data_IF_574127656986
#
_entry.id   IF_574127656986
#
_cell.length_a   1.000
_cell.length_b   1.000
_cell.length_c   1.000
_cell.angle_alpha   90.00
_cell.angle_beta   90.00
_cell.angle_gamma   90.00
#
_symmetry.space_group_name_H-M   'P 1'
#
loop_
_entity.id
_entity.type
_entity.pdbx_description
1 polymer ?
#
# COMPACT_ATOMS: atom_id res chain seq x y z
N UNK A 1 -5.86 -5.89 26.07
CA UNK A 1 -6.43 -6.85 27.21
C UNK A 1 -7.37 -5.79 27.17
N UNK A 2 -8.71 -6.97 27.09
CA UNK A 2 -9.99 -6.39 27.32
C UNK A 2 -10.45 -7.32 28.56
N UNK A 3 -11.85 -6.90 29.18
CA UNK A 3 -12.26 -7.29 30.35
C UNK A 3 -13.40 -8.15 29.60
N UNK A 4 -13.62 -9.58 29.88
CA UNK A 4 -14.91 -10.34 29.47
C UNK A 4 -15.29 -11.23 30.76
N UNK A 5 -16.49 -10.72 31.08
CA UNK A 5 -17.21 -11.42 32.21
C UNK A 5 -16.14 -11.36 33.54
N UNK A 6 -15.19 -10.68 34.00
CA UNK A 6 -14.28 -10.30 35.04
C UNK A 6 -12.90 -11.10 34.98
N UNK A 7 -12.74 -11.78 33.88
CA UNK A 7 -11.17 -11.73 33.21
C UNK A 7 -10.57 -10.80 32.37
N UNK A 8 -9.13 -10.95 32.25
CA UNK A 8 -8.53 -10.06 31.42
C UNK A 8 -8.31 -11.10 30.35
N UNK A 9 -8.46 -10.98 28.83
CA UNK A 9 -8.54 -11.87 27.75
C UNK A 9 -7.37 -10.84 26.59
N UNK A 10 -6.79 -11.88 25.87
CA UNK A 10 -5.86 -11.26 24.71
C UNK A 10 -6.90 -11.57 23.62
N UNK A 11 -7.14 -10.12 22.92
CA UNK A 11 -7.96 -9.67 21.82
C UNK A 11 -6.87 -10.01 21.07
N UNK A 12 -7.13 -10.85 19.39
CA UNK A 12 -6.59 -10.71 18.55
C UNK A 12 -7.41 -10.15 17.01
N UNK A 13 -6.89 -9.30 16.74
CA UNK A 13 -8.04 -8.56 15.60
C UNK A 13 -7.08 -7.96 14.10
N UNK A 14 -8.06 -8.02 13.17
CA UNK A 14 -8.13 -7.85 11.71
C UNK A 14 -8.54 -6.75 11.18
N UNK A 15 -8.08 -6.07 10.94
CA UNK A 15 -9.23 -4.38 9.93
C UNK A 15 -9.06 -4.93 8.95
N UNK A 16 -10.19 -4.93 7.95
CA UNK A 16 -10.27 -4.35 6.33
C UNK A 16 -11.01 -3.45 6.46
N UNK A 17 -10.10 -2.50 5.31
CA UNK A 17 -10.78 -1.72 4.64
C UNK A 17 -11.27 -2.23 3.29
N UNK A 18 -12.78 -2.13 3.23
CA UNK A 18 -13.29 -2.24 2.01
C UNK A 18 -13.72 -1.33 1.21
N UNK A 19 -13.21 -0.60 0.12
CA UNK A 19 -13.67 0.22 -1.06
C UNK A 19 -14.17 0.00 -2.03
N UNK A 20 -15.28 0.72 -2.12
CA UNK A 20 -16.47 0.55 -2.99
C UNK A 20 -16.57 2.29 -3.58
N UNK A 21 -17.36 1.73 -4.76
CA UNK A 21 -17.83 3.68 -5.75
C UNK A 21 -17.96 4.53 -4.70
N UNK A 22 -17.28 5.58 -4.43
CA UNK A 22 -17.90 6.91 -3.59
C UNK A 22 -17.61 6.31 -2.13
N UNK A 23 -16.87 5.16 -1.54
CA UNK A 23 -17.31 4.59 -0.25
C UNK A 23 -16.42 4.07 0.08
N UNK A 24 -16.05 3.88 2.25
CA UNK A 24 -15.09 3.18 2.54
C UNK A 24 -15.75 2.28 3.35
N UNK A 25 -16.26 1.37 4.03
CA UNK A 25 -16.40 0.12 4.30
C UNK A 25 -14.71 -0.35 5.31
N UNK A 26 -15.27 -0.09 6.70
CA UNK A 26 -13.97 -0.72 7.45
C UNK A 26 -14.68 -1.92 8.58
N UNK A 27 -14.26 -3.16 8.30
CA UNK A 27 -14.93 -4.54 9.03
C UNK A 27 -13.48 -4.64 9.93
N UNK A 28 -13.85 -4.50 11.22
CA UNK A 28 -13.61 -5.42 12.14
C UNK A 28 -13.36 -6.97 12.47
N UNK A 29 -12.45 -7.68 12.55
CA UNK A 29 -12.55 -9.28 12.68
C UNK A 29 -11.88 -8.99 14.45
N UNK A 30 -12.78 -10.21 15.16
CA UNK A 30 -12.04 -9.65 16.63
C UNK A 30 -11.99 -11.67 17.16
N UNK A 31 -11.36 -11.74 17.41
CA UNK A 31 -11.19 -13.75 18.23
C UNK A 31 -10.26 -12.78 20.01
N UNK A 32 -11.03 -13.23 20.37
CA UNK A 32 -11.11 -13.55 22.15
C UNK A 32 -10.51 -14.84 22.76
N UNK A 33 -9.27 -14.65 22.93
CA UNK A 33 -8.31 -15.71 23.71
C UNK A 33 -8.50 -16.15 24.89
N UNK A 34 -9.27 -16.86 25.82
CA UNK A 34 -9.11 -17.03 26.83
C UNK A 34 -7.78 -17.56 27.79
N UNK A 35 -7.06 -17.07 28.67
CA UNK A 35 -5.90 -16.79 29.27
C UNK A 35 -5.81 -18.39 29.92
N UNK A 36 -6.59 -19.57 30.33
CA UNK A 36 -6.39 -20.85 30.66
C UNK A 36 -6.08 -21.50 29.50
N UNK A 37 -4.87 -22.22 29.36
CA UNK A 37 -4.45 -23.00 28.60
C UNK A 37 -4.53 -24.60 29.20
N UNK A 38 -4.81 -25.44 27.85
CA UNK A 38 -4.35 -26.52 27.14
C UNK A 38 -3.29 -26.08 26.04
N UNK A 39 -2.07 -27.06 25.64
CA UNK A 39 -1.42 -27.18 24.67
C UNK A 39 -1.95 -27.52 23.51
N UNK A 40 -1.74 -26.29 22.50
CA UNK A 40 -2.12 -26.16 20.79
C UNK A 40 -3.34 -27.40 20.37
N UNK A 41 -4.36 -27.62 21.22
CA UNK A 41 -5.32 -28.64 20.38
C UNK A 41 -6.10 -28.14 19.62
N UNK A 42 -6.23 -27.46 18.42
CA UNK A 42 -7.78 -27.30 17.26
C UNK A 42 -7.89 -25.49 17.36
N UNK A 43 -6.24 -24.36 16.83
CA UNK A 43 -6.85 -23.47 16.82
C UNK A 43 -8.08 -22.79 15.68
N UNK A 44 -8.80 -23.36 15.06
CA UNK A 44 -9.54 -23.21 14.26
C UNK A 44 -10.71 -23.90 14.19
N UNK A 45 -11.03 -24.43 15.63
CA UNK A 45 -12.40 -25.76 15.81
C UNK A 45 -13.47 -24.98 16.21
N UNK A 46 -12.84 -24.10 17.47
CA UNK A 46 -13.72 -24.24 18.83
C UNK A 46 -14.17 -22.73 19.00
N UNK A 47 -13.84 -21.87 18.29
CA UNK A 47 -13.51 -20.21 18.44
C UNK A 47 -14.44 -19.24 18.08
N UNK A 48 -14.92 -18.28 18.56
CA UNK A 48 -15.81 -17.61 18.54
C UNK A 48 -15.41 -16.48 17.55
N UNK A 49 -15.11 -16.47 16.41
CA UNK A 49 -15.18 -15.12 15.95
C UNK A 49 -16.19 -14.14 15.83
N UNK A 50 -16.36 -12.77 16.25
CA UNK A 50 -17.20 -11.57 16.05
C UNK A 50 -16.42 -11.17 14.68
N UNK A 51 -17.01 -10.22 14.16
CA UNK A 51 -17.45 -9.45 13.19
C UNK A 51 -18.25 -8.17 13.45
N UNK A 52 -17.54 -6.96 13.61
CA UNK A 52 -18.67 -5.96 13.49
C UNK A 52 -18.00 -4.87 12.92
N UNK A 53 -18.77 -4.28 12.22
CA UNK A 53 -18.65 -2.82 11.19
C UNK A 53 -18.29 -1.91 12.04
N UNK A 54 -17.16 -1.19 11.71
CA UNK A 54 -16.40 0.16 12.65
C UNK A 54 -17.13 1.34 11.83
N UNK A 55 -17.76 2.44 12.44
CA UNK A 55 -18.48 2.22 13.72
C UNK A 55 -19.32 0.97 13.49
N UNK A 56 -20.01 0.71 14.64
CA UNK A 56 -21.04 -0.12 15.06
C UNK A 56 -22.08 0.34 15.67
N UNK A 57 -23.66 -0.10 16.15
CA UNK A 57 -24.09 0.69 17.14
C UNK A 57 -23.67 0.74 18.43
N UNK A 58 -23.09 0.02 18.74
CA UNK A 58 -22.14 -0.02 20.41
C UNK A 58 -20.76 0.86 20.40
N UNK A 59 -20.43 1.64 19.32
CA UNK A 59 -19.28 2.19 19.51
C UNK A 59 -19.35 3.62 18.62
N UNK A 60 -19.49 4.54 18.91
CA UNK A 60 -19.84 5.73 18.47
C UNK A 60 -18.45 5.77 17.35
N UNK A 61 -18.77 6.90 16.14
CA UNK A 61 -18.30 7.18 15.40
C UNK A 61 -16.70 8.27 15.44
N UNK A 62 -15.97 8.01 16.65
CA UNK A 62 -15.30 8.40 16.74
C UNK A 62 -13.57 8.18 16.63
N UNK A 63 -13.92 7.71 15.14
CA UNK A 63 -12.59 7.24 14.55
C UNK A 63 -12.23 8.43 13.56
N UNK A 64 -11.04 8.15 12.58
CA UNK A 64 -10.23 9.07 11.45
C UNK A 64 -11.03 8.52 10.64
N UNK A 65 -11.29 7.60 10.25
CA UNK A 65 -11.72 7.06 8.85
C UNK A 65 -12.18 8.06 7.95
N UNK A 66 -11.91 7.88 6.56
CA UNK A 66 -12.74 8.61 5.93
C UNK A 66 -13.66 7.39 5.03
N UNK A 67 -15.20 7.74 5.15
CA UNK A 67 -15.83 6.82 4.72
C UNK A 67 -16.94 6.98 3.30
N UNK A 68 -16.58 8.79 3.04
CA UNK A 68 -18.04 9.23 2.26
C UNK A 68 -16.70 9.25 0.99
N UNK A 69 -15.53 8.83 0.45
CA UNK A 69 -14.71 8.36 -0.59
C UNK A 69 -14.30 7.15 -0.81
N UNK A 70 -14.00 7.16 -2.11
CA UNK A 70 -13.49 5.79 -2.59
C UNK A 70 -11.53 5.86 -1.73
N UNK A 71 -11.56 5.39 -0.95
CA UNK A 71 -9.77 5.06 -0.66
C UNK A 71 -8.85 4.16 -1.86
N UNK A 72 -8.23 4.55 -2.31
CA UNK A 72 -7.01 4.03 -3.12
C UNK A 72 -6.28 3.40 -2.66
N UNK A 73 -5.36 3.56 -1.80
CA UNK A 73 -4.34 2.95 -1.08
C UNK A 73 -4.63 2.87 0.77
N UNK A 74 -4.89 1.61 1.48
CA UNK A 74 -4.41 1.75 2.39
C UNK A 74 -3.57 0.33 3.16
N UNK A 75 -3.10 0.59 4.11
CA UNK A 75 -2.00 0.11 5.04
C UNK A 75 -1.75 -0.47 6.01
N UNK A 76 -1.01 -0.99 6.41
CA UNK A 76 -0.83 -0.96 7.92
C UNK A 76 0.98 -0.71 7.81
N UNK A 77 0.97 0.48 8.15
CA UNK A 77 2.66 0.90 8.10
C UNK A 77 3.04 0.57 9.78
N UNK A 78 3.13 0.60 10.34
CA UNK A 78 3.48 0.17 11.76
C UNK A 78 2.77 -0.59 12.99
N UNK A 79 3.10 -0.96 13.74
CA UNK A 79 2.44 -1.68 14.99
C UNK A 79 1.12 -0.61 15.62
N UNK A 80 1.72 0.65 15.06
CA UNK A 80 1.18 1.52 15.99
C UNK A 80 0.01 2.72 15.08
N UNK A 81 0.03 2.21 14.01
CA UNK A 81 -0.56 3.50 12.61
C UNK A 81 -0.28 2.50 11.72
N UNK A 82 -1.94 3.24 11.04
CA UNK A 82 -2.28 2.89 9.65
C UNK A 82 -2.22 4.22 8.83
N UNK A 83 -2.14 4.01 7.26
CA UNK A 83 -2.38 4.97 6.17
C UNK A 83 -3.44 4.42 5.55
N UNK A 84 -4.32 5.66 5.81
CA UNK A 84 -5.52 6.15 4.55
C UNK A 84 -5.25 6.70 3.28
N UNK A 85 -5.28 7.04 2.00
CA UNK A 85 -5.52 7.52 1.09
C UNK A 85 -6.57 7.24 0.07
N UNK A 86 -7.47 7.98 0.41
CA UNK A 86 -8.76 9.21 -0.68
C UNK A 86 -7.73 9.85 -2.26
N UNK A 87 -9.05 9.95 -3.19
CA UNK A 87 -8.85 10.84 -4.07
C UNK A 87 -8.75 12.26 -3.52
N UNK A 88 -8.79 12.55 -1.90
CA UNK A 88 -8.56 14.25 -2.06
C UNK A 88 -7.56 14.39 -0.66
N UNK A 89 -7.05 13.06 -0.11
CA UNK A 89 -6.81 13.02 1.45
C UNK A 89 -5.96 12.03 1.40
N UNK A 90 -4.71 12.24 1.74
CA UNK A 90 -4.12 11.74 2.79
C UNK A 90 -3.81 11.67 4.26
N UNK A 91 -3.81 10.13 5.13
CA UNK A 91 -3.95 10.56 6.74
C UNK A 91 -3.48 9.60 7.07
N UNK A 92 -2.43 9.52 8.49
CA UNK A 92 -2.51 8.61 9.57
C UNK A 92 -3.22 8.36 10.38
N UNK A 93 -3.16 7.34 10.88
CA UNK A 93 -4.61 6.86 11.72
C UNK A 93 -3.70 6.11 12.91
N UNK A 94 -4.05 5.87 13.84
CA UNK A 94 -3.84 5.53 15.55
C UNK A 94 -4.59 3.91 15.25
N UNK A 95 -3.65 2.67 15.97
CA UNK A 95 -4.04 1.58 15.84
C UNK A 95 -4.02 0.87 17.43
N UNK A 96 -5.50 0.53 17.66
CA UNK A 96 -6.14 -0.38 16.74
C UNK A 96 -7.73 0.97 16.82
N UNK A 97 -7.40 2.03 17.57
CA UNK A 97 -8.71 2.83 17.20
C UNK A 97 -9.25 3.45 15.99
N UNK A 98 -8.27 3.72 15.30
CA UNK A 98 -8.12 4.20 13.66
C UNK A 98 -8.15 5.93 14.11
N UNK A 99 -8.55 6.60 15.35
CA UNK A 99 -8.62 7.70 15.13
C UNK A 99 -7.09 8.43 14.35
N UNK A 100 -7.67 9.72 14.37
CA UNK A 100 -6.78 10.55 12.98
C UNK A 100 -5.37 11.00 14.59
N UNK A 101 -4.30 10.81 14.12
CA UNK A 101 -2.67 10.77 14.99
C UNK A 101 -2.16 11.97 14.85
N UNK A 102 -2.75 12.31 13.37
CA UNK A 102 -1.55 13.40 13.00
C UNK A 102 -2.40 14.19 11.62
N UNK A 103 -2.02 15.42 11.28
CA UNK A 103 -2.45 16.30 10.39
C UNK A 103 -2.42 15.33 8.73
N UNK A 104 -3.45 15.38 8.19
CA UNK A 104 -3.31 15.39 7.11
C UNK A 104 -3.28 16.10 5.63
N UNK A 105 -2.87 15.39 4.76
CA UNK A 105 -2.76 15.86 3.77
C UNK A 105 -3.55 15.99 2.71
N UNK A 106 -4.37 17.33 2.31
CA UNK A 106 -5.36 17.82 1.42
C UNK A 106 -4.68 17.92 0.06
N UNK A 107 -5.22 17.00 -1.16
CA UNK A 107 -4.72 17.66 -2.69
C UNK A 107 -5.90 18.21 -3.28
N UNK A 108 -5.23 19.49 -3.96
CA UNK A 108 -5.97 20.22 -4.38
C UNK A 108 -6.97 19.99 -5.90
N UNK A 109 -6.30 18.71 -6.24
CA UNK A 109 -7.09 18.09 -7.62
C UNK A 109 -6.40 16.65 -7.11
N UNK A 110 -7.66 15.90 -7.25
CA UNK A 110 -7.82 14.32 -6.94
C UNK A 110 -6.39 13.71 -7.87
N UNK A 111 -6.44 12.41 -6.93
CA UNK A 111 -5.21 11.49 -6.82
C UNK A 111 -5.74 11.14 -7.99
N UNK A 112 -4.74 9.98 -9.17
CA UNK A 112 -5.54 9.45 -10.10
C UNK A 112 -4.58 8.31 -9.88
N UNK A 113 -3.77 7.92 -8.83
CA UNK A 113 -3.02 6.73 -7.91
C UNK A 113 -2.47 6.86 -6.55
N UNK A 114 -2.30 6.24 -5.94
CA UNK A 114 -1.27 6.06 -4.77
C UNK A 114 -1.45 4.76 -4.10
N UNK A 115 -0.32 4.86 -3.12
CA UNK A 115 0.74 3.64 -2.99
C UNK A 115 1.16 3.62 -1.51
N UNK A 116 0.99 3.02 -0.77
CA UNK A 116 1.41 2.45 0.65
C UNK A 116 1.89 1.33 0.79
N UNK A 117 3.06 1.31 1.94
CA UNK A 117 4.04 0.04 2.49
C UNK A 117 3.45 -0.39 3.93
N UNK A 118 3.76 -1.72 4.31
CA UNK A 118 4.37 -1.72 5.57
C UNK A 118 6.25 -0.98 5.81
N UNK A 119 6.06 -0.48 6.98
CA UNK A 119 7.59 0.17 7.52
C UNK A 119 8.34 1.07 6.49
N UNK A 120 7.36 1.80 5.19
CA UNK A 120 8.12 2.52 4.47
C UNK A 120 7.81 3.67 4.95
N UNK A 121 9.05 4.87 5.65
CA UNK A 121 8.89 5.90 5.43
C UNK A 121 7.92 6.72 4.61
N UNK A 122 7.39 6.57 3.68
CA UNK A 122 6.83 7.90 2.48
C UNK A 122 5.87 6.96 2.35
N UNK A 123 5.25 7.63 1.74
CA UNK A 123 3.60 7.50 0.57
C UNK A 123 3.60 8.09 -0.93
N UNK A 124 3.60 7.27 -2.11
CA UNK A 124 3.67 7.76 -3.19
C UNK A 124 2.35 8.02 -4.32
N UNK A 125 2.07 9.29 -4.67
CA UNK A 125 0.69 9.68 -5.38
C UNK A 125 1.15 9.92 -6.49
N UNK A 126 -0.06 10.56 -7.23
CA UNK A 126 0.11 10.99 -8.34
C UNK A 126 -1.08 11.54 -8.79
N UNK A 127 -1.23 12.79 -9.44
CA UNK A 127 -2.27 13.96 -9.67
C UNK A 127 -1.83 14.99 -10.91
N UNK A 128 -2.66 15.28 -11.13
CA UNK A 128 -2.51 16.63 -11.98
C UNK A 128 -2.90 17.71 -11.54
N UNK A 129 -1.78 18.56 -12.12
CA UNK A 129 -2.03 19.94 -11.78
C UNK A 129 -1.72 21.03 -13.27
N UNK A 130 -2.52 21.93 -12.96
CA UNK A 130 -2.05 22.89 -14.18
C UNK A 130 -2.11 22.31 -15.77
N UNK A 131 -3.20 20.76 -15.57
CA UNK A 131 -2.76 19.79 -17.31
C UNK A 131 -1.39 18.98 -17.07
N UNK A 132 -0.32 19.40 -16.55
CA UNK A 132 0.71 18.30 -15.93
C UNK A 132 0.26 16.95 -15.17
N UNK A 133 1.47 16.00 -15.50
CA UNK A 133 1.22 14.92 -14.23
C UNK A 133 2.59 14.94 -13.66
N UNK A 134 2.51 14.69 -12.36
CA UNK A 134 3.01 14.67 -11.20
C UNK A 134 3.31 13.46 -10.23
N UNK A 135 4.09 12.37 -10.19
CA UNK A 135 4.52 11.49 -9.53
C UNK A 135 5.08 12.20 -8.14
N UNK A 136 4.61 12.54 -7.18
CA UNK A 136 5.06 13.25 -5.38
C UNK A 136 5.39 12.04 -4.58
N UNK A 137 6.44 11.83 -4.00
CA UNK A 137 6.61 11.07 -2.86
C UNK A 137 6.34 12.07 -1.84
N UNK A 138 5.58 11.81 -0.68
CA UNK A 138 5.41 11.93 0.72
C UNK A 138 6.37 11.59 1.59
N UNK A 139 6.97 12.03 2.48
CA UNK A 139 7.51 11.37 3.33
C UNK A 139 6.95 11.63 4.51
N UNK A 140 6.85 10.40 5.47
CA UNK A 140 6.52 10.20 6.91
C UNK A 140 7.64 11.12 7.76
N UNK A 141 7.03 11.62 8.52
CA UNK A 141 8.14 12.15 9.43
C UNK A 141 8.35 11.54 10.83
N UNK A 142 9.67 11.95 11.79
CA UNK A 142 9.34 11.30 12.69
C UNK A 142 8.45 11.40 13.94
N UNK A 143 7.74 12.18 13.36
CA UNK A 143 6.43 12.74 14.65
C UNK A 143 5.42 12.37 14.05
N UNK A 144 5.47 11.20 12.70
CA UNK A 144 4.61 10.86 12.34
C UNK A 144 3.78 11.61 11.59
N UNK A 145 4.00 12.65 10.83
CA UNK A 145 3.04 13.83 9.96
C UNK A 145 3.57 12.92 8.32
N UNK A 146 2.82 13.28 7.62
CA UNK A 146 3.10 13.71 5.96
C UNK A 146 3.50 15.22 5.84
N UNK A 147 4.89 14.70 4.82
CA UNK A 147 5.53 15.98 4.68
C UNK A 147 5.05 16.03 3.20
N UNK A 148 5.38 17.35 2.55
CA UNK A 148 5.32 17.50 1.02
C UNK A 148 6.93 18.37 0.78
N UNK A 149 7.62 17.87 -0.07
CA UNK A 149 9.02 18.16 -0.74
C UNK A 149 8.85 18.56 -1.60
N UNK A 150 9.12 19.61 -3.00
CA UNK A 150 9.39 20.31 -4.11
C UNK A 150 9.94 18.94 -4.36
N UNK A 151 10.97 18.73 -4.12
CA UNK A 151 12.11 18.18 -4.66
C UNK A 151 12.10 16.41 -4.75
N UNK A 152 10.83 16.31 -3.92
CA UNK A 152 10.30 14.57 -4.60
C UNK A 152 9.13 14.50 -5.78
N UNK A 153 8.98 16.00 -6.57
CA UNK A 153 7.83 15.95 -7.32
C UNK A 153 8.51 15.62 -8.73
N UNK A 154 8.13 14.60 -9.78
CA UNK A 154 8.99 14.24 -11.28
C UNK A 154 8.04 14.28 -11.61
N UNK A 155 7.96 15.07 -12.69
CA UNK A 155 6.44 15.15 -14.08
C UNK A 155 7.17 14.32 -14.98
N UNK A 156 5.76 13.32 -15.08
CA UNK A 156 5.65 12.20 -15.76
C UNK A 156 5.07 12.69 -17.12
N UNK A 157 5.72 11.89 -18.18
CA UNK A 157 5.19 12.23 -19.61
C UNK A 157 3.58 11.99 -19.99
N UNK A 158 3.18 10.91 -19.34
CA UNK A 158 1.37 10.51 -19.27
C UNK A 158 0.88 9.88 -18.39
N UNK A 159 -0.47 9.69 -18.24
CA UNK A 159 -1.48 9.10 -17.18
C UNK A 159 -0.54 7.92 -16.65
N UNK A 160 -0.65 7.88 -15.88
CA UNK A 160 -0.20 6.69 -15.03
C UNK A 160 -0.87 5.66 -14.85
N UNK A 161 -0.64 3.96 -15.36
CA UNK A 161 -1.70 2.81 -15.01
C UNK A 161 -1.19 2.12 -14.03
N UNK A 162 -0.33 2.00 -13.52
CA UNK A 162 0.09 1.18 -11.90
C UNK A 162 0.97 2.23 -10.82
N UNK A 163 0.67 2.34 -10.16
CA UNK A 163 1.60 2.84 -9.02
C UNK A 163 2.00 2.00 -7.64
N UNK A 164 3.62 1.18 -7.49
CA UNK A 164 3.37 0.14 -6.34
C UNK A 164 4.83 0.89 -5.59
N UNK A 165 4.59 0.90 -4.15
CA UNK A 165 6.14 0.86 -3.58
C UNK A 165 6.43 -0.60 -3.00
N UNK A 166 7.83 -0.91 -3.60
CA UNK A 166 8.48 -2.35 -3.54
C UNK A 166 9.62 -1.69 -2.91
N UNK A 167 9.88 -3.03 -2.01
CA UNK A 167 11.32 -2.95 -1.16
C UNK A 167 11.75 -4.35 -1.81
N UNK A 168 13.17 -3.96 -1.93
CA UNK A 168 14.55 -4.53 -2.64
C UNK A 168 15.54 -4.26 -1.95
N UNK A 169 16.22 -5.50 -1.15
CA UNK A 169 17.18 -5.56 -0.41
C UNK A 169 17.23 -4.99 0.68
N UNK A 170 16.25 -4.04 1.70
CA UNK A 170 16.12 -3.10 2.54
C UNK A 170 15.88 -1.83 2.31
N UNK A 171 15.81 -1.53 0.75
CA UNK A 171 15.60 -0.51 -0.02
C UNK A 171 14.29 -0.36 -0.60
N UNK A 172 13.29 1.16 -0.24
CA UNK A 172 12.51 1.30 -0.87
C UNK A 172 12.58 1.83 -2.30
N UNK A 173 11.54 1.38 -3.14
CA UNK A 173 11.46 2.01 -4.55
C UNK A 173 10.01 2.21 -4.58
N UNK A 174 9.94 3.30 -5.68
CA UNK A 174 8.62 3.89 -5.98
C UNK A 174 8.55 3.25 -7.70
N UNK A 175 7.52 2.19 -8.21
CA UNK A 175 7.38 1.35 -9.32
C UNK A 175 6.39 2.42 -10.01
N UNK A 176 6.65 2.79 -11.18
CA UNK A 176 5.79 3.92 -11.66
C UNK A 176 5.49 3.28 -13.30
N UNK A 177 4.56 2.63 -13.68
CA UNK A 177 4.13 2.74 -15.21
C UNK A 177 3.46 4.00 -16.18
N UNK A 178 3.61 3.90 -16.89
CA UNK A 178 2.40 5.46 -17.85
C UNK A 178 1.97 4.39 -19.05
N UNK A 179 0.68 5.21 -19.24
CA UNK A 179 0.03 4.95 -20.84
C UNK A 179 0.98 4.38 -22.13
N UNK A 180 2.26 5.72 -21.97
CA UNK A 180 3.17 4.73 -23.29
C UNK A 180 3.42 3.68 -22.84
N UNK A 181 3.28 2.57 -22.52
CA UNK A 181 3.68 1.21 -21.42
C UNK A 181 5.49 1.74 -21.35
N UNK A 182 5.68 2.74 -20.89
CA UNK A 182 6.91 3.03 -20.05
C UNK A 182 6.54 2.45 -18.66
N UNK A 183 7.44 1.28 -18.22
CA UNK A 183 7.86 1.41 -16.83
C UNK A 183 8.72 2.03 -16.18
N UNK A 184 8.86 2.53 -15.46
CA UNK A 184 10.20 3.61 -14.56
C UNK A 184 10.24 2.92 -12.81
N UNK A 185 11.15 3.31 -12.36
CA UNK A 185 11.90 2.63 -10.98
C UNK A 185 12.32 3.53 -10.34
N UNK A 186 11.80 4.20 -9.64
CA UNK A 186 12.53 5.33 -8.73
C UNK A 186 13.25 4.82 -7.00
N UNK A 187 14.36 4.86 -6.79
CA UNK A 187 15.16 4.62 -5.24
C UNK A 187 14.49 6.04 -4.97
N UNK A 188 14.10 5.35 -3.81
CA UNK A 188 14.03 6.61 -2.54
C UNK A 188 14.23 7.09 -1.08
N UNK A 189 15.54 8.15 -1.56
CA UNK A 189 16.41 8.08 -0.17
C UNK A 189 15.89 9.43 0.73
N UNK A 190 16.02 9.42 1.96
CA UNK A 190 15.85 10.33 2.93
C UNK A 190 16.38 11.79 2.26
N UNK A 191 14.51 12.53 2.02
CA UNK A 191 14.86 13.72 1.81
C UNK A 191 15.37 14.45 0.44
N UNK A 192 15.76 13.25 -0.13
CA UNK A 192 16.78 13.54 -2.07
C UNK A 192 15.36 13.51 -3.02
N UNK A 193 15.75 13.97 -3.91
CA UNK A 193 15.17 13.69 -5.16
C UNK A 193 14.97 12.48 -5.19
N UNK A 194 13.82 11.75 -5.92
CA UNK A 194 14.29 9.81 -5.75
C UNK A 194 15.16 10.11 -7.21
N UNK A 195 15.69 8.68 -6.95
CA UNK A 195 16.61 8.70 -8.01
C UNK A 195 16.17 7.57 -9.47
N UNK A 196 16.35 7.88 -10.32
CA UNK A 196 15.82 6.76 -11.44
C UNK A 196 16.68 5.53 -11.78
N UNK A 197 15.96 4.65 -11.51
CA UNK A 197 17.34 3.16 -11.27
C UNK A 197 16.83 2.29 -12.60
N UNK A 198 15.51 2.51 -13.29
CA UNK A 198 15.18 1.95 -14.14
C UNK A 198 14.39 2.69 -14.92
N UNK A 199 14.74 2.62 -16.50
CA UNK A 199 13.46 3.10 -17.56
C UNK A 199 13.26 2.00 -18.71
N UNK A 200 12.21 1.42 -19.02
CA UNK A 200 11.96 0.13 -19.47
C UNK A 200 10.64 0.59 -20.74
N UNK A 201 11.23 0.83 -22.00
CA UNK A 201 9.60 0.85 -22.68
C UNK A 201 9.18 -0.83 -22.48
N UNK A 202 7.75 -1.07 -22.35
CA UNK A 202 7.40 -1.99 -22.67
C UNK A 202 6.43 -1.79 -23.99
N UNK A 203 5.72 -2.85 -24.64
CA UNK A 203 4.57 -2.91 -25.71
C UNK A 203 3.43 -3.39 -25.30
N UNK A 204 3.49 -2.97 -23.91
CA UNK A 204 1.94 -2.95 -22.94
C UNK A 204 1.76 -2.48 -22.04
N UNK A 205 0.63 -1.95 -21.59
CA UNK A 205 0.31 -1.40 -20.81
C UNK A 205 0.34 -2.42 -18.93
N UNK A 206 1.25 -1.57 -18.09
CA UNK A 206 1.30 -2.27 -17.05
C UNK A 206 0.16 -2.22 -16.01
N UNK A 207 -0.93 -2.94 -15.46
CA UNK A 207 -1.70 -3.00 -14.55
C UNK A 207 -1.03 -3.00 -13.30
N UNK A 208 -0.15 -3.84 -12.61
CA UNK A 208 0.16 -4.43 -11.57
C UNK A 208 1.36 -4.53 -11.70
N UNK A 209 2.17 -4.18 -10.65
CA UNK A 209 3.65 -4.93 -10.25
C UNK A 209 3.19 -5.19 -9.05
N UNK A 210 4.82 -6.15 -8.59
CA UNK A 210 5.34 -7.00 -7.18
C UNK A 210 6.38 -7.70 -8.13
N UNK A 211 7.11 -7.71 -6.56
CA UNK A 211 8.42 -8.38 -6.16
C UNK A 211 8.13 -9.58 -5.90
N UNK A 212 8.60 -10.51 -6.44
CA UNK A 212 8.74 -11.99 -5.98
C UNK A 212 9.81 -12.99 -5.71
N UNK A 213 10.32 -13.62 -4.81
CA UNK A 213 11.89 -14.17 -5.11
C UNK A 213 11.66 -15.38 -5.44
N UNK A 214 12.42 -15.40 -6.08
CA UNK A 214 12.29 -17.13 -6.95
C UNK A 214 14.23 -17.47 -6.93
N UNK A 215 14.11 -18.78 -5.99
CA UNK A 215 14.94 -19.00 -5.82
C UNK A 215 16.46 -18.23 -5.05
N UNK A 216 15.98 -17.49 -4.24
CA UNK A 216 16.59 -16.47 -3.39
C UNK A 216 16.91 -15.18 -4.09
N UNK A 217 16.55 -15.07 -5.73
CA UNK A 217 16.68 -13.71 -6.57
C UNK A 217 15.51 -13.12 -6.79
N UNK A 218 15.72 -11.94 -6.74
CA UNK A 218 14.67 -10.80 -6.38
C UNK A 218 13.76 -10.79 -8.41
N UNK A 219 12.57 -10.73 -8.23
CA UNK A 219 12.62 -10.79 -9.56
C UNK A 219 10.98 -9.59 -9.35
N UNK A 220 10.66 -8.76 -10.54
CA UNK A 220 10.10 -8.48 -10.56
C UNK A 220 8.78 -9.04 -11.74
N UNK A 221 7.86 -8.94 -11.26
CA UNK A 221 6.46 -9.70 -12.14
C UNK A 221 5.19 -8.01 -12.05
N UNK A 222 5.37 -8.28 -13.61
CA UNK A 222 4.19 -6.77 -13.99
C UNK A 222 2.98 -7.53 -14.95
N UNK A 223 1.87 -7.55 -14.39
CA UNK A 223 0.78 -7.75 -15.18
C UNK A 223 0.09 -7.10 -16.11
N UNK A 224 -0.10 -7.35 -17.22
CA UNK A 224 -0.39 -6.34 -18.02
C UNK A 224 -2.27 -6.13 -18.36
N UNK A 225 -2.59 -5.57 -19.01
CA UNK A 225 -3.61 -5.28 -19.81
C UNK A 225 -4.48 -6.32 -20.15
N UNK A 226 -3.65 -7.26 -21.02
CA UNK A 226 -3.71 -7.81 -22.49
C UNK A 226 -3.71 -9.00 -21.32
N UNK A 227 -3.71 -9.47 -19.90
CA UNK A 227 -3.87 -10.84 -19.14
C UNK A 227 -2.56 -11.59 -19.22
N UNK A 228 -1.44 -10.70 -19.62
CA UNK A 228 -0.16 -11.39 -19.84
C UNK A 228 0.63 -11.10 -18.37
N UNK A 229 1.78 -12.07 -17.82
CA UNK A 229 2.36 -11.85 -16.68
C UNK A 229 4.32 -11.99 -17.43
N UNK A 230 4.55 -10.20 -17.54
CA UNK A 230 6.17 -10.39 -17.84
C UNK A 230 6.85 -10.38 -16.30
N UNK A 231 7.84 -10.94 -16.62
CA UNK A 231 8.91 -10.73 -15.66
C UNK A 231 10.39 -10.62 -15.76
N UNK A 232 11.16 -10.34 -14.82
CA UNK A 232 12.52 -9.67 -15.23
C UNK A 232 13.51 -10.39 -13.33
N UNK A 233 14.16 -11.05 -13.83
CA UNK A 233 15.12 -11.12 -12.66
C UNK A 233 16.14 -9.42 -12.54
N UNK A 234 15.41 -8.67 -11.30
CA UNK A 234 16.25 -7.53 -10.86
C UNK A 234 17.68 -7.81 -10.21
N UNK A 235 18.23 -7.37 -11.00
CA UNK A 235 20.01 -7.67 -10.77
C UNK A 235 20.37 -5.89 -10.64
N UNK A 236 20.94 -6.26 -9.13
CA UNK A 236 21.68 -4.50 -8.82
C UNK A 236 23.27 -4.71 -8.58
N UNK A 237 23.41 -3.92 -9.30
CA UNK A 237 24.88 -2.93 -9.54
C UNK A 237 25.44 -3.00 -8.19
N UNK A 238 26.73 -2.60 -8.67
CA UNK A 238 27.31 -2.00 -7.26
C UNK A 238 26.86 -0.54 -6.72
N UNK A 239 26.10 0.45 -8.23
CA UNK A 239 25.63 1.60 -7.86
C UNK A 239 24.36 1.44 -7.68
N UNK A 240 23.86 0.14 -7.54
CA UNK A 240 22.32 0.30 -7.53
C UNK A 240 21.58 0.14 -8.76
N UNK A 241 22.42 0.43 -9.84
CA UNK A 241 21.13 0.26 -11.16
C UNK A 241 20.86 -0.86 -10.83
N UNK A 242 20.01 -1.28 -11.89
CA UNK A 242 19.10 -2.06 -12.46
C UNK A 242 19.53 -2.31 -14.19
N UNK A 243 19.88 -4.34 -13.71
CA UNK A 243 20.21 -4.62 -15.27
C UNK A 243 18.75 -5.86 -15.27
N UNK A 244 18.42 -5.55 -16.56
CA UNK A 244 17.16 -6.40 -16.86
C UNK A 244 17.15 -7.24 -17.83
N UNK A 245 16.79 -8.60 -18.33
CA UNK A 245 16.12 -9.19 -19.24
C UNK A 245 15.02 -10.05 -18.86
N UNK A 246 14.20 -9.13 -20.19
CA UNK A 246 12.81 -9.40 -20.02
C UNK A 246 12.22 -10.72 -20.41
N UNK A 247 11.60 -11.75 -19.25
CA UNK A 247 11.31 -12.79 -19.87
C UNK A 247 9.28 -12.63 -20.19
N UNK A 248 8.86 -13.57 -21.17
CA UNK A 248 7.53 -13.08 -21.11
C UNK A 248 6.52 -14.53 -20.98
N UNK A 249 5.84 -14.41 -20.21
CA UNK A 249 4.60 -15.70 -20.16
C UNK A 249 3.04 -15.56 -20.31
N UNK A 250 2.60 -16.22 -20.86
CA UNK A 250 1.06 -16.04 -21.12
C UNK A 250 0.39 -16.83 -19.93
N UNK A 251 -0.34 -16.02 -19.45
CA UNK A 251 -1.18 -16.75 -18.05
C UNK A 251 -2.47 -17.74 -18.64
N UNK A 252 -2.37 -18.61 -18.77
CA UNK A 252 -3.07 -19.76 -19.21
C UNK A 252 -4.61 -20.37 -17.95
N UNK A 253 -5.00 -19.10 -17.69
CA UNK A 253 -6.02 -19.85 -16.31
C UNK A 253 -7.28 -20.44 -16.98
N UNK A 254 -7.40 -20.97 -18.21
CA UNK A 254 -8.21 -21.79 -18.47
C UNK A 254 -7.41 -23.42 -18.88
N UNK A 255 -7.43 -24.27 -17.75
CA UNK A 255 -6.91 -25.46 -17.87
C UNK A 255 -7.33 -26.10 -16.55
N UNK A 256 -8.47 -25.97 -15.70
CA UNK A 256 -8.89 -26.77 -14.22
C UNK A 256 -9.95 -27.34 -14.50
#
# INVERSE_FOLDING_TARGET
MTECDGRQQNEHYATLAITLPLETIVVRVVRTQPESRGPCSGAWETRVWNTYQVPSDDIPTDDGVMRDGETISACHWSDWHSIQITRQEARILLRPSLRQHANSITFDSPLLLAASASGVPFVAVTYREAGDIYLEILPISISVSLGRARATRIQLAHDPTCLEIIQLDGKAYVFVSIRESEITLFRVEDERAPACMLSVALNQFCESALVLLSNGQPMLVCATRDGYLLNTILTIDTEGKFSSTVGKYLANWHQR
#
